data_IF_526371617452
#
_entry.id   IF_526371617452
#
_cell.length_a   1.000
_cell.length_b   1.000
_cell.length_c   1.000
_cell.angle_alpha   90.00
_cell.angle_beta   90.00
_cell.angle_gamma   90.00
#
_symmetry.space_group_name_H-M   'P 1'
#
loop_
_entity.id
_entity.type
_entity.pdbx_description
1 polymer ?
#
# COMPACT_ATOMS: atom_id res chain seq x y z
N UNK A 1 -0.50 11.06 -15.75
CA UNK A 1 0.62 12.33 -15.71
C UNK A 1 -0.65 13.05 -16.69
N UNK A 2 0.50 14.35 -16.49
CA UNK A 2 -0.11 15.64 -17.51
C UNK A 2 0.23 14.87 -18.69
N UNK A 3 -0.56 14.56 -19.68
CA UNK A 3 -0.50 14.17 -21.16
C UNK A 3 0.12 12.69 -21.12
N UNK A 4 -0.71 11.64 -20.29
CA UNK A 4 -0.51 10.34 -20.54
C UNK A 4 -1.25 9.50 -21.07
N UNK A 5 -0.42 8.74 -21.86
CA UNK A 5 -1.32 8.28 -22.99
C UNK A 5 -2.21 6.32 -22.29
N UNK A 6 -2.11 6.29 -23.54
CA UNK A 6 -2.90 4.26 -22.40
C UNK A 6 -1.77 4.04 -22.73
N UNK A 7 -0.93 3.76 -23.41
CA UNK A 7 0.10 2.78 -23.67
C UNK A 7 1.37 3.28 -22.45
N UNK A 8 1.36 4.31 -21.74
CA UNK A 8 2.38 4.90 -20.86
C UNK A 8 1.41 4.29 -19.20
N UNK A 9 0.21 4.61 -19.33
CA UNK A 9 -0.76 3.87 -18.58
C UNK A 9 -0.92 2.21 -18.14
N UNK A 10 -0.67 1.91 -19.36
CA UNK A 10 -0.95 0.51 -19.23
C UNK A 10 0.85 -0.20 -18.59
N UNK A 11 1.51 0.36 -19.10
CA UNK A 11 3.31 0.28 -18.88
C UNK A 11 2.93 0.42 -17.08
N UNK A 12 2.55 1.43 -16.55
CA UNK A 12 2.36 1.08 -15.20
C UNK A 12 1.87 0.32 -14.75
N UNK A 13 0.49 0.06 -15.24
CA UNK A 13 -0.31 -1.41 -14.59
C UNK A 13 0.77 -2.40 -14.70
N UNK A 14 1.38 -2.92 -15.94
CA UNK A 14 2.09 -3.78 -16.06
C UNK A 14 3.39 -3.69 -14.87
N UNK A 15 4.26 -2.64 -14.54
CA UNK A 15 5.29 -2.62 -13.47
C UNK A 15 4.46 -2.84 -11.98
N UNK A 16 3.43 -2.55 -12.19
CA UNK A 16 2.72 -2.73 -10.55
C UNK A 16 2.64 -4.29 -10.43
N UNK A 17 2.20 -4.85 -11.52
CA UNK A 17 1.89 -6.71 -11.69
C UNK A 17 3.29 -6.92 -11.56
N UNK A 18 4.43 -6.96 -12.25
CA UNK A 18 5.45 -7.35 -12.49
C UNK A 18 6.22 -7.72 -10.80
N UNK A 19 6.44 -5.71 -10.71
CA UNK A 19 7.44 -5.89 -9.17
C UNK A 19 6.50 -6.37 -7.69
N UNK A 20 4.97 -6.43 -7.89
CA UNK A 20 4.53 -6.54 -6.68
C UNK A 20 4.78 -5.91 -5.76
N UNK A 21 4.30 -4.94 -5.71
CA UNK A 21 4.34 -3.77 -4.12
C UNK A 21 3.84 -3.74 -3.09
N UNK A 22 4.67 -4.04 -2.14
CA UNK A 22 4.00 -4.26 -0.50
C UNK A 22 2.90 -2.86 -0.63
N UNK A 23 3.45 -1.64 -0.92
CA UNK A 23 3.01 -0.47 -0.65
C UNK A 23 3.29 0.52 -1.44
N UNK A 24 2.08 1.09 -2.14
CA UNK A 24 2.53 2.14 -3.24
C UNK A 24 1.55 3.57 -2.91
N UNK A 25 1.80 4.77 -3.13
CA UNK A 25 1.28 5.80 -3.01
C UNK A 25 0.46 6.26 -4.34
N UNK A 26 -0.58 6.01 -4.95
CA UNK A 26 -1.06 6.64 -6.17
C UNK A 26 -2.09 7.75 -6.27
N UNK A 27 -1.52 8.68 -7.10
CA UNK A 27 -2.29 9.90 -7.34
C UNK A 27 -2.14 10.64 -8.30
N UNK A 28 -3.70 10.58 -8.79
CA UNK A 28 -4.05 11.59 -10.16
C UNK A 28 -3.31 13.01 -9.96
N UNK A 29 -2.65 12.97 -11.03
CA UNK A 29 -2.07 14.23 -11.39
C UNK A 29 -2.84 15.80 -11.29
N UNK A 30 -2.52 16.67 -10.14
CA UNK A 30 -2.98 17.74 -10.00
C UNK A 30 -1.96 19.08 -10.63
N UNK A 31 -2.34 19.51 -11.30
CA UNK A 31 -1.54 21.49 -12.07
C UNK A 31 -0.97 21.53 -10.42
N UNK A 32 0.19 21.93 -10.21
CA UNK A 32 0.91 22.49 -8.91
C UNK A 32 1.70 23.49 -9.74
N UNK A 33 1.43 24.76 -9.65
CA UNK A 33 2.15 26.17 -10.36
C UNK A 33 3.01 26.20 -10.26
N UNK A 34 4.14 26.81 -10.49
CA UNK A 34 5.61 26.79 -10.90
C UNK A 34 6.68 25.41 -11.35
N UNK A 35 5.80 24.66 -11.65
CA UNK A 35 6.37 23.25 -11.81
C UNK A 35 6.66 22.83 -13.62
N UNK A 36 7.79 22.50 -13.70
CA UNK A 36 7.57 22.40 -14.97
C UNK A 36 6.69 21.25 -15.90
N UNK A 37 5.89 20.38 -15.04
CA UNK A 37 4.25 19.50 -15.76
C UNK A 37 3.13 21.23 -16.13
N UNK A 38 3.30 21.99 -15.31
CA UNK A 38 2.46 22.80 -15.21
C UNK A 38 2.30 23.86 -16.79
N UNK A 39 3.96 23.87 -17.17
CA UNK A 39 3.62 24.38 -18.51
C UNK A 39 3.57 22.95 -20.01
N UNK A 40 3.18 22.06 -19.34
CA UNK A 40 2.97 21.03 -20.36
C UNK A 40 1.13 21.18 -20.93
N UNK A 41 0.87 20.87 -21.73
CA UNK A 41 -0.36 20.36 -22.13
C UNK A 41 -0.91 19.61 -21.04
N UNK A 42 -2.63 19.34 -20.68
CA UNK A 42 -2.72 18.54 -19.78
C UNK A 42 -4.14 18.14 -20.61
N UNK A 43 -3.91 16.94 -21.65
CA UNK A 43 -5.26 16.69 -22.28
C UNK A 43 -5.97 15.28 -21.75
N UNK A 44 -5.52 15.08 -20.60
CA UNK A 44 -6.20 13.93 -20.32
C UNK A 44 -7.54 14.37 -19.40
N UNK A 45 -8.54 14.16 -20.10
CA UNK A 45 -9.80 14.13 -19.25
C UNK A 45 -9.92 14.07 -17.78
N UNK A 46 -10.59 14.91 -16.41
CA UNK A 46 -10.36 14.24 -15.33
C UNK A 46 -11.34 13.34 -15.07
N UNK A 47 -12.01 12.91 -15.33
CA UNK A 47 -12.94 11.54 -15.92
C UNK A 47 -11.81 10.39 -15.66
N UNK A 48 -11.42 10.29 -17.01
CA UNK A 48 -9.95 9.27 -17.29
C UNK A 48 -8.92 9.35 -16.25
N UNK A 49 -8.32 10.93 -16.11
CA UNK A 49 -7.54 10.27 -14.22
C UNK A 49 -8.11 9.57 -13.45
N UNK A 50 -9.39 9.76 -12.59
CA UNK A 50 -10.06 9.09 -11.62
C UNK A 50 -10.29 7.81 -11.71
N UNK A 51 -10.77 7.03 -13.43
CA UNK A 51 -10.96 5.53 -13.67
C UNK A 51 -9.70 5.05 -13.35
N UNK A 52 -8.66 5.61 -14.48
CA UNK A 52 -7.11 5.17 -13.98
C UNK A 52 -6.42 4.79 -12.87
N UNK A 53 -6.37 6.23 -11.97
CA UNK A 53 -6.34 5.91 -10.76
C UNK A 53 -7.27 4.85 -9.71
N UNK A 54 -8.69 4.69 -9.61
CA UNK A 54 -9.03 3.68 -8.90
C UNK A 54 -8.90 1.91 -9.68
N UNK A 55 -8.95 2.24 -10.88
CA UNK A 55 -8.35 0.89 -11.87
C UNK A 55 -7.02 0.57 -10.69
N UNK A 56 -6.07 1.21 -11.04
CA UNK A 56 -4.60 1.10 -10.12
C UNK A 56 -4.73 0.89 -8.35
N UNK A 57 -5.64 1.44 -7.90
CA UNK A 57 -5.82 0.99 -6.93
C UNK A 57 -6.67 -0.09 -6.20
N UNK A 58 -7.57 -0.40 -7.09
CA UNK A 58 -7.90 -2.27 -6.99
C UNK A 58 -6.98 -2.75 -7.41
N UNK A 59 -6.44 -2.55 -8.53
CA UNK A 59 -5.19 -3.82 -8.81
C UNK A 59 -4.12 -3.70 -7.81
N UNK A 60 -3.90 -2.53 -7.26
CA UNK A 60 -2.47 -2.86 -5.82
C UNK A 60 -3.21 -3.44 -4.50
N UNK A 61 -4.59 -2.87 -4.56
CA UNK A 61 -5.49 -4.11 -2.79
C UNK A 61 -5.51 -5.23 -3.61
N UNK A 62 -5.73 -6.24 -4.35
CA UNK A 62 -5.68 -7.34 -4.93
C UNK A 62 -3.53 -7.88 -4.47
N UNK A 63 -2.96 -6.80 -5.31
CA UNK A 63 -1.31 -7.14 -4.92
C UNK A 63 -1.23 -7.30 -3.48
N UNK A 64 -1.63 -6.18 -2.88
CA UNK A 64 -1.43 -6.20 -1.58
C UNK A 64 -1.92 -7.24 -0.47
N UNK A 65 -3.26 -8.34 -0.61
CA UNK A 65 -3.89 -9.36 -0.58
C UNK A 65 -2.97 -10.50 -0.62
N UNK A 66 -2.50 -10.85 -1.83
CA UNK A 66 -1.93 -11.47 -2.49
C UNK A 66 -0.28 -11.72 -1.55
N UNK A 67 0.14 -10.76 -1.48
CA UNK A 67 1.59 -10.80 -0.81
C UNK A 67 1.13 -10.92 0.84
N UNK A 68 0.20 -10.11 1.23
CA UNK A 68 -0.08 -10.92 2.66
C UNK A 68 -0.82 -11.99 3.30
N UNK A 69 -1.69 -12.65 2.50
CA UNK A 69 -1.76 -13.98 2.38
C UNK A 69 -0.19 -14.85 2.49
N UNK A 70 0.63 -14.75 1.53
CA UNK A 70 1.83 -15.26 1.47
C UNK A 70 2.78 -15.40 2.48
N UNK A 71 2.32 -14.42 3.69
CA UNK A 71 2.66 -14.77 5.03
C UNK A 71 2.39 -15.43 5.78
N UNK A 72 0.90 -15.94 6.07
CA UNK A 72 0.16 -16.95 6.60
C UNK A 72 1.22 -18.35 6.74
N UNK A 73 1.21 -18.68 8.10
CA UNK A 73 2.33 -19.65 8.44
C UNK A 73 4.11 -19.45 8.61
N UNK A 74 4.21 -18.14 8.08
CA UNK A 74 5.56 -17.24 8.47
C UNK A 74 5.86 -16.85 9.57
N UNK A 75 6.83 -17.13 10.18
CA UNK A 75 7.48 -15.84 11.39
C UNK A 75 7.68 -14.76 10.75
N UNK A 76 7.65 -14.14 11.94
CA UNK A 76 7.55 -12.51 11.52
C UNK A 76 7.58 -11.98 13.30
N UNK A 77 8.49 -10.78 12.78
CA UNK A 77 8.85 -10.05 14.34
C UNK A 77 7.90 -8.75 14.35
N UNK A 78 7.37 -8.19 15.38
CA UNK A 78 6.71 -7.14 15.19
C UNK A 78 7.02 -6.49 16.55
N UNK A 79 7.27 -5.00 16.18
CA UNK A 79 7.62 -4.27 17.48
C UNK A 79 6.14 -3.81 17.59
N UNK A 80 5.53 -3.94 19.03
CA UNK A 80 4.84 -3.47 19.67
C UNK A 80 4.60 -1.86 19.71
N UNK A 81 3.51 -1.38 18.88
CA UNK A 81 3.54 0.04 19.15
C UNK A 81 2.65 0.85 20.35
N UNK A 82 1.11 -0.18 20.46
CA UNK A 82 0.69 -0.04 21.57
C UNK A 82 -0.36 -1.51 21.68
N UNK A 83 -1.38 -0.92 23.03
CA UNK A 83 -2.35 -1.74 23.66
C UNK A 83 -3.61 -1.12 23.22
N UNK A 84 -4.55 -1.37 22.36
CA UNK A 84 -6.31 -0.83 22.26
C UNK A 84 -6.88 -1.09 23.57
N UNK A 85 -8.18 -0.27 24.02
CA UNK A 85 -8.93 -0.45 24.72
C UNK A 85 -9.20 -1.68 25.41
N UNK A 86 -9.62 -2.91 24.72
CA UNK A 86 -9.62 -3.98 25.40
C UNK A 86 -8.64 -4.72 25.16
N UNK A 87 -7.47 -4.25 25.34
CA UNK A 87 -6.24 -4.79 25.92
C UNK A 87 -5.58 -5.80 24.80
N UNK A 88 -5.88 -5.38 23.05
CA UNK A 88 -4.90 -6.14 22.31
C UNK A 88 -4.10 -5.64 21.81
N UNK A 89 -2.74 -5.85 21.97
CA UNK A 89 -1.66 -5.64 21.31
C UNK A 89 -1.77 -5.59 19.62
N UNK A 90 -1.28 -4.14 19.24
CA UNK A 90 -0.84 -4.37 17.93
C UNK A 90 0.64 -3.24 17.36
N UNK A 91 1.07 -3.68 16.34
CA UNK A 91 2.08 -2.99 16.13
C UNK A 91 2.82 -3.59 15.00
N UNK A 92 4.16 -3.22 14.33
CA UNK A 92 4.47 -2.92 13.16
C UNK A 92 5.50 -4.52 13.11
N UNK A 93 5.46 -4.68 11.80
CA UNK A 93 6.71 -6.09 11.66
C UNK A 93 7.42 -5.55 10.70
N UNK A 94 9.11 -6.00 10.94
CA UNK A 94 10.30 -5.13 10.08
C UNK A 94 9.94 -4.82 9.02
N UNK A 95 8.77 -5.38 7.63
CA UNK A 95 8.24 -4.73 6.91
C UNK A 95 7.24 -3.66 6.75
N UNK A 96 7.19 -3.23 7.70
CA UNK A 96 6.40 -2.19 8.00
C UNK A 96 4.61 -2.37 8.49
N UNK A 97 4.33 -3.85 8.06
CA UNK A 97 3.11 -4.29 7.82
C UNK A 97 2.39 -4.65 9.46
N UNK A 98 1.09 -3.41 9.72
CA UNK A 98 0.54 -3.98 11.18
C UNK A 98 0.45 -5.09 11.10
N UNK A 99 0.49 -5.44 12.11
CA UNK A 99 -0.52 -7.10 13.12
C UNK A 99 -0.58 -6.45 14.27
N UNK A 100 -1.70 -7.64 14.16
CA UNK A 100 -2.76 -7.85 15.82
C UNK A 100 -1.96 -8.74 16.18
N UNK A 101 -2.32 -8.72 18.00
CA UNK A 101 -1.75 -9.69 18.48
C UNK A 101 -2.82 -10.23 19.25
N UNK A 102 -2.80 -11.50 20.20
CA UNK A 102 -3.90 -12.04 21.22
C UNK A 102 -3.75 -11.02 21.88
N UNK A 103 -5.23 -11.00 23.06
CA UNK A 103 -5.20 -9.94 23.77
C UNK A 103 -4.02 -10.46 25.30
N UNK A 104 -3.55 -9.61 25.50
CA UNK A 104 -2.46 -9.97 26.97
C UNK A 104 -1.05 -10.53 26.50
N UNK A 105 -0.74 -10.73 25.45
CA UNK A 105 0.23 -11.33 24.47
C UNK A 105 1.74 -10.52 24.45
N UNK A 106 1.50 -9.09 24.39
CA UNK A 106 3.06 -8.41 24.59
C UNK A 106 2.35 -7.10 24.99
N UNK A 107 3.19 -6.40 25.97
CA UNK A 107 3.07 -4.84 26.31
C UNK A 107 3.62 -4.20 25.21
N UNK A 108 3.38 -2.51 25.19
CA UNK A 108 4.40 -1.12 24.19
C UNK A 108 5.51 -1.49 24.24
N UNK A 109 6.56 -1.26 23.38
CA UNK A 109 7.53 -1.49 23.53
C UNK A 109 8.61 -2.51 23.01
N UNK A 110 7.70 -4.29 23.25
CA UNK A 110 8.64 -5.37 23.08
C UNK A 110 8.37 -5.26 21.56
N UNK A 111 9.72 -6.45 22.01
CA UNK A 111 9.54 -6.59 19.96
C UNK A 111 9.29 -8.47 20.40
N UNK A 112 8.83 -8.63 19.37
CA UNK A 112 8.03 -9.79 19.63
C UNK A 112 8.18 -11.05 18.54
N UNK A 113 8.64 -12.01 17.95
CA UNK A 113 7.88 -13.25 17.15
C UNK A 113 6.72 -14.09 17.55
N UNK A 114 6.09 -13.67 15.96
CA UNK A 114 4.80 -14.84 16.45
C UNK A 114 4.90 -15.50 14.49
N UNK A 115 4.17 -16.22 14.44
CA UNK A 115 3.42 -16.98 13.31
C UNK A 115 2.59 -16.47 12.59
N UNK A 116 1.93 -15.84 11.64
CA UNK A 116 1.15 -14.84 10.99
C UNK A 116 -0.32 -16.21 10.53
N UNK A 117 -1.52 -16.04 11.44
CA UNK A 117 -2.41 -16.89 11.59
C UNK A 117 -3.30 -16.60 10.03
N UNK A 118 -3.47 -15.37 9.90
CA UNK A 118 -4.61 -14.50 9.08
C UNK A 118 -3.75 -13.22 8.54
N UNK A 119 -4.65 -13.07 7.11
CA UNK A 119 -3.68 -11.70 6.54
C UNK A 119 -4.82 -11.18 5.96
#
# INVERSE_FOLDING_TARGET
FSGENEAEFLGTERLLRTVGFDVVHLQAYSVRPGTAAARRPDDVPIEEKKRRLNHLLDLQRQIALERNQALIGRRVEVLVESVTADGRPFGRTRQGKVALLPVGSAAAGELVEGRVRTA
#
